data_IF_259872340762
#
_entry.id   IF_259872340762
#
_cell.length_a   1.000
_cell.length_b   1.000
_cell.length_c   1.000
_cell.angle_alpha   90.00
_cell.angle_beta   90.00
_cell.angle_gamma   90.00
#
_symmetry.space_group_name_H-M   'P 1'
#
loop_
_entity.id
_entity.type
_entity.pdbx_description
1 polymer ?
#
# COMPACT_ATOMS: atom_id res chain seq x y z
N UNK A 1 1.64 1.38 -24.78
CA UNK A 1 2.87 0.73 -24.03
C UNK A 1 2.89 -0.09 -22.93
N UNK A 2 3.43 -1.46 -22.27
CA UNK A 2 3.41 -1.51 -21.19
C UNK A 2 4.73 -1.71 -20.94
N UNK A 3 4.98 -2.06 -19.12
CA UNK A 3 6.14 -1.97 -18.51
C UNK A 3 6.10 -2.56 -17.10
N UNK A 4 6.91 -3.30 -16.75
CA UNK A 4 7.50 -3.40 -15.53
C UNK A 4 8.38 -2.87 -15.05
N UNK A 5 8.56 -2.72 -13.24
CA UNK A 5 9.39 -2.22 -12.29
C UNK A 5 10.47 -3.80 -12.25
N UNK A 6 11.44 -3.97 -12.34
CA UNK A 6 12.68 -5.13 -11.70
C UNK A 6 13.55 -3.81 -10.65
N UNK A 7 13.07 -2.77 -10.31
CA UNK A 7 13.68 -2.44 -9.06
C UNK A 7 12.84 -2.58 -8.00
N UNK A 8 13.81 -2.22 -6.54
CA UNK A 8 12.91 -2.85 -5.17
C UNK A 8 11.46 -1.91 -4.94
N UNK A 9 11.49 -0.60 -5.35
CA UNK A 9 10.72 0.61 -5.28
C UNK A 9 11.01 1.61 -6.36
N UNK A 10 9.83 2.04 -6.80
CA UNK A 10 10.48 3.02 -7.79
C UNK A 10 9.39 4.31 -7.23
N UNK A 11 9.94 5.43 -7.16
CA UNK A 11 9.37 6.79 -7.23
C UNK A 11 8.15 7.04 -8.30
N UNK A 12 6.88 7.42 -8.02
CA UNK A 12 6.52 8.00 -9.03
C UNK A 12 5.86 9.16 -8.50
N UNK A 13 6.36 10.22 -9.44
CA UNK A 13 6.14 12.03 -9.05
C UNK A 13 5.15 12.36 -9.65
N UNK A 14 4.81 13.64 -9.12
CA UNK A 14 3.61 14.70 -9.59
C UNK A 14 3.98 15.25 -11.20
N UNK A 15 5.26 15.44 -11.19
CA UNK A 15 5.70 15.92 -12.15
C UNK A 15 7.39 15.07 -12.75
N UNK A 16 7.40 16.33 -13.97
CA UNK A 16 8.85 15.05 -15.16
C UNK A 16 10.33 15.79 -14.47
N UNK A 17 10.27 15.58 -13.28
CA UNK A 17 11.55 16.50 -12.14
C UNK A 17 12.06 15.44 -11.21
N UNK A 18 13.10 15.09 -10.64
CA UNK A 18 13.73 14.75 -9.35
C UNK A 18 12.83 15.21 -8.27
N UNK A 19 12.94 16.63 -8.18
CA UNK A 19 12.39 17.46 -7.19
C UNK A 19 11.37 17.39 -6.80
N UNK A 20 10.32 16.89 -7.92
CA UNK A 20 8.62 16.79 -7.80
C UNK A 20 8.41 16.31 -6.47
N UNK A 21 6.79 16.16 -6.23
CA UNK A 21 6.67 15.56 -5.17
C UNK A 21 6.77 13.70 -5.34
N UNK A 22 6.41 12.99 -4.66
CA UNK A 22 5.79 11.74 -4.50
C UNK A 22 4.62 11.66 -4.37
N UNK A 23 3.83 11.16 -5.19
CA UNK A 23 2.50 10.53 -5.42
C UNK A 23 2.62 9.22 -4.57
N UNK A 24 3.36 8.70 -5.41
CA UNK A 24 3.10 6.75 -4.77
C UNK A 24 4.30 6.61 -5.08
N UNK A 25 4.55 4.93 -4.98
CA UNK A 25 5.82 4.44 -5.09
C UNK A 25 5.08 3.13 -6.15
N UNK A 26 6.15 2.13 -6.97
CA UNK A 26 5.64 1.46 -7.71
C UNK A 26 6.67 0.05 -6.66
N UNK A 27 6.11 -0.97 -6.72
CA UNK A 27 7.10 -1.85 -6.09
C UNK A 27 7.31 -2.81 -7.33
N UNK A 28 8.32 -3.80 -6.84
CA UNK A 28 8.86 -4.94 -8.04
C UNK A 28 8.07 -5.53 -8.65
N UNK A 29 7.98 -5.78 -9.47
CA UNK A 29 7.15 -6.59 -10.23
C UNK A 29 5.53 -6.25 -10.64
N UNK A 30 5.34 -5.08 -10.11
CA UNK A 30 4.32 -4.28 -10.42
C UNK A 30 4.16 -3.65 -12.05
N UNK A 31 3.31 -3.88 -12.80
CA UNK A 31 2.92 -3.26 -13.97
C UNK A 31 2.45 -1.86 -14.57
N UNK A 32 2.50 -1.16 -15.42
CA UNK A 32 2.13 0.18 -15.74
C UNK A 32 1.69 0.39 -17.00
N UNK A 33 0.41 1.24 -17.58
CA UNK A 33 0.46 1.76 -18.98
C UNK A 33 1.15 2.77 -19.15
N UNK A 34 2.09 3.12 -20.14
CA UNK A 34 2.84 4.17 -20.27
C UNK A 34 1.79 4.95 -20.96
N UNK A 35 1.64 6.30 -20.84
CA UNK A 35 0.59 7.45 -21.11
C UNK A 35 1.38 8.33 -21.94
N UNK A 36 2.35 8.84 -21.50
CA UNK A 36 3.43 9.86 -22.78
C UNK A 36 4.74 9.73 -22.01
N UNK A 37 5.53 9.88 -23.09
CA UNK A 37 6.73 9.51 -23.41
C UNK A 37 7.67 11.42 -23.36
N UNK A 38 8.60 11.19 -22.76
CA UNK A 38 9.82 12.21 -22.53
C UNK A 38 11.03 12.09 -22.77
N UNK A 39 12.12 12.25 -23.05
CA UNK A 39 13.49 12.00 -23.57
C UNK A 39 13.79 11.51 -22.09
N UNK A 40 13.64 11.70 -20.84
CA UNK A 40 14.00 11.10 -19.68
C UNK A 40 12.97 11.07 -18.57
N UNK A 41 11.61 10.79 -19.12
CA UNK A 41 10.59 10.99 -17.84
C UNK A 41 9.37 10.23 -18.63
N UNK A 42 8.49 9.45 -18.25
CA UNK A 42 7.42 8.59 -18.64
C UNK A 42 6.43 8.96 -17.79
N UNK A 43 5.30 9.19 -18.38
CA UNK A 43 3.92 9.78 -17.58
C UNK A 43 3.27 7.80 -17.32
N UNK A 44 2.70 7.62 -16.81
CA UNK A 44 2.32 5.84 -16.11
C UNK A 44 1.12 6.34 -15.52
N UNK A 45 0.37 4.88 -15.71
CA UNK A 45 -0.71 4.54 -15.01
C UNK A 45 -0.17 3.48 -14.59
N UNK A 46 -0.38 3.46 -12.95
CA UNK A 46 -0.74 1.86 -12.59
C UNK A 46 -1.40 1.16 -12.59
N UNK A 47 -1.25 -0.52 -12.75
CA UNK A 47 -2.16 -1.21 -13.75
C UNK A 47 -2.77 -1.61 -12.17
N UNK A 48 -2.12 -1.17 -10.95
CA UNK A 48 -2.64 -2.39 -9.27
C UNK A 48 -3.90 -1.24 -9.03
N UNK A 49 -3.40 0.27 -9.17
CA UNK A 49 -4.60 1.05 -8.23
C UNK A 49 -5.16 1.81 -9.30
N UNK A 50 -4.47 2.00 -10.24
CA UNK A 50 -4.75 3.12 -10.91
C UNK A 50 -4.24 4.67 -11.34
N UNK A 51 -2.97 4.88 -10.08
CA UNK A 51 -2.73 5.69 -9.56
C UNK A 51 -1.86 6.46 -11.06
N UNK A 52 -1.88 7.58 -11.30
CA UNK A 52 -0.87 8.18 -12.71
C UNK A 52 0.11 9.05 -12.04
N UNK A 53 1.45 9.12 -12.43
CA UNK A 53 2.32 10.09 -12.43
C UNK A 53 3.90 9.76 -13.73
N UNK A 54 4.75 10.30 -13.36
CA UNK A 54 6.07 10.42 -13.75
C UNK A 54 7.08 9.60 -13.34
N UNK A 55 7.81 8.64 -14.02
CA UNK A 55 9.22 7.94 -13.90
C UNK A 55 9.67 8.32 -14.68
N UNK A 56 11.08 8.20 -14.24
CA UNK A 56 12.12 8.17 -14.59
C UNK A 56 12.57 6.78 -15.88
N UNK A 57 12.70 7.46 -16.58
CA UNK A 57 12.73 6.58 -18.07
C UNK A 57 13.56 5.45 -18.05
N UNK A 58 15.11 5.75 -17.14
CA UNK A 58 15.62 4.63 -17.28
C UNK A 58 15.33 3.10 -16.19
N UNK A 59 14.26 3.40 -15.43
CA UNK A 59 13.16 2.60 -14.43
C UNK A 59 12.41 1.84 -15.14
N UNK A 60 12.42 1.98 -16.05
CA UNK A 60 11.22 1.47 -17.02
C UNK A 60 12.39 0.07 -18.03
N UNK A 61 11.44 -1.20 -17.38
CA UNK A 61 11.38 -1.96 -18.32
C UNK A 61 10.29 -2.79 -19.37
N UNK A 62 10.41 -2.64 -20.62
CA UNK A 62 9.78 -2.25 -21.50
C UNK A 62 8.85 -3.85 -21.42
N UNK A 63 7.79 -4.04 -21.83
CA UNK A 63 7.15 -5.46 -22.49
C UNK A 63 6.08 -5.83 -23.31
N UNK A 64 6.47 -6.31 -24.35
CA UNK A 64 5.13 -6.71 -25.24
C UNK A 64 4.07 -7.32 -25.09
N UNK A 65 3.23 -6.50 -25.90
CA UNK A 65 1.88 -7.15 -25.38
C UNK A 65 1.06 -8.56 -24.90
N UNK A 66 2.27 -9.43 -25.37
CA UNK A 66 2.02 -10.73 -24.96
C UNK A 66 2.66 -10.97 -23.93
N UNK A 67 3.79 -10.71 -23.77
CA UNK A 67 4.36 -10.65 -22.25
C UNK A 67 3.96 -10.29 -20.98
N UNK A 68 2.89 -8.87 -21.60
CA UNK A 68 2.40 -8.56 -20.63
C UNK A 68 1.11 -9.16 -19.95
N UNK A 69 0.37 -9.63 -21.51
CA UNK A 69 -0.59 -10.75 -21.10
C UNK A 69 -0.51 -11.51 -20.11
N UNK A 70 0.89 -12.55 -20.73
CA UNK A 70 0.93 -13.34 -19.77
C UNK A 70 1.18 -13.65 -18.00
N UNK A 71 1.91 -11.94 -17.81
CA UNK A 71 2.50 -11.89 -17.15
C UNK A 71 1.57 -11.47 -15.88
N UNK A 72 0.36 -10.67 -16.94
CA UNK A 72 -0.90 -10.06 -16.03
C UNK A 72 -1.51 -11.29 -14.94
N UNK A 73 -1.97 -12.07 -15.79
CA UNK A 73 -2.44 -13.77 -15.60
C UNK A 73 -1.49 -14.79 -14.31
N UNK A 74 -0.16 -14.76 -14.75
CA UNK A 74 0.32 -14.76 -13.60
C UNK A 74 0.15 -14.10 -11.98
N UNK A 75 0.49 -13.17 -12.44
CA UNK A 75 0.48 -11.29 -11.14
C UNK A 75 -0.80 -11.40 -10.63
N UNK A 76 -1.89 -12.12 -11.15
CA UNK A 76 -3.33 -12.14 -10.32
C UNK A 76 -3.52 -13.01 -9.53
N UNK A 77 -3.05 -14.30 -9.38
CA UNK A 77 -2.96 -15.23 -8.19
C UNK A 77 -1.63 -15.63 -7.89
N UNK A 78 -0.07 -14.35 -7.82
CA UNK A 78 0.67 -14.82 -7.98
C UNK A 78 0.77 -14.75 -6.13
N UNK A 79 1.76 -15.54 -5.26
CA UNK A 79 1.87 -15.32 -3.96
C UNK A 79 2.30 -13.96 -3.50
N UNK A 80 2.63 -13.92 -2.17
CA UNK A 80 2.71 -12.02 -1.83
C UNK A 80 3.92 -12.18 -0.34
N UNK A 81 4.84 -11.63 -1.01
CA UNK A 81 5.41 -10.90 0.48
C UNK A 81 4.91 -10.63 1.69
N UNK A 82 4.89 -10.79 2.75
CA UNK A 82 3.97 -10.59 4.14
C UNK A 82 4.81 -9.79 5.10
N UNK A 83 5.89 -10.46 5.01
CA UNK A 83 6.74 -9.30 6.15
C UNK A 83 7.05 -8.07 5.32
N UNK A 84 7.34 -6.85 6.41
CA UNK A 84 8.12 -5.10 5.68
C UNK A 84 9.37 -5.37 4.93
N UNK A 85 10.15 -6.52 5.18
CA UNK A 85 11.19 -6.47 4.28
C UNK A 85 11.66 -8.10 4.29
N UNK A 86 12.21 -8.21 2.96
CA UNK A 86 12.93 -9.49 2.74
C UNK A 86 13.88 -9.58 1.58
N UNK A 87 14.85 -10.42 1.59
CA UNK A 87 15.76 -10.08 0.49
C UNK A 87 15.54 -11.60 -0.86
N UNK A 88 14.97 -11.02 -1.37
CA UNK A 88 15.20 -12.14 -2.64
C UNK A 88 16.56 -12.06 -3.50
N UNK A 89 17.09 -13.53 -3.59
CA UNK A 89 18.18 -13.40 -4.66
C UNK A 89 18.00 -13.95 -6.35
N UNK A 90 18.61 -13.44 -7.05
CA UNK A 90 18.71 -13.74 -8.19
C UNK A 90 19.32 -15.11 -8.57
N UNK A 91 18.72 -16.10 -8.82
CA UNK A 91 19.80 -17.48 -9.09
C UNK A 91 20.77 -17.52 -10.76
N UNK A 92 20.64 -16.10 -11.64
CA UNK A 92 21.25 -16.17 -12.62
C UNK A 92 22.13 -15.19 -12.49
N UNK A 93 22.77 -14.30 -11.54
CA UNK A 93 23.64 -13.66 -11.54
C UNK A 93 23.98 -13.39 -9.73
N UNK A 94 23.61 -13.93 -8.94
CA UNK A 94 23.35 -14.03 -7.62
C UNK A 94 23.28 -12.39 -6.53
N UNK A 95 22.80 -11.76 -7.55
CA UNK A 95 22.32 -9.97 -7.01
C UNK A 95 21.21 -10.50 -5.92
N UNK A 96 21.05 -9.76 -5.15
CA UNK A 96 20.44 -9.54 -3.56
C UNK A 96 19.09 -8.43 -4.38
N UNK A 97 18.28 -8.23 -4.39
CA UNK A 97 17.01 -7.49 -3.95
C UNK A 97 15.78 -7.49 -3.16
N UNK A 98 16.31 -6.28 -2.22
CA UNK A 98 14.87 -5.57 -0.78
C UNK A 98 13.29 -5.81 -1.91
N UNK A 99 12.92 -6.95 -1.30
CA UNK A 99 11.34 -6.60 -1.49
C UNK A 99 10.10 -6.59 -0.44
N UNK A 100 9.37 -5.37 -0.35
CA UNK A 100 8.64 -5.27 0.28
C UNK A 100 7.09 -6.00 0.67
N UNK A 101 6.48 -5.58 1.98
CA UNK A 101 5.28 -6.55 1.92
C UNK A 101 4.12 -5.96 1.14
N UNK A 102 3.38 -6.74 0.58
CA UNK A 102 2.60 -6.51 -0.43
C UNK A 102 3.03 -6.62 -2.32
N UNK A 103 4.22 -7.04 -2.20
CA UNK A 103 4.86 -7.38 -3.43
C UNK A 103 4.62 -8.80 -4.24
N UNK A 104 4.01 -9.16 -5.19
CA UNK A 104 3.70 -10.24 -5.58
C UNK A 104 5.12 -11.21 -6.97
N UNK A 105 4.80 -12.40 -6.12
CA UNK A 105 5.75 -13.38 -6.79
C UNK A 105 5.36 -14.23 -7.88
N UNK A 106 5.31 -14.13 -8.95
CA UNK A 106 4.58 -14.84 -9.99
C UNK A 106 5.48 -16.65 -10.13
N UNK A 107 4.73 -17.52 -10.83
CA UNK A 107 4.88 -19.00 -10.62
C UNK A 107 5.88 -19.45 -9.83
N UNK A 108 5.10 -18.68 -8.26
CA UNK A 108 5.47 -18.80 -6.79
C UNK A 108 5.79 -20.66 -6.25
N UNK A 109 6.42 -21.06 -6.18
CA UNK A 109 6.50 -22.60 -5.41
C UNK A 109 8.09 -22.23 -4.37
N UNK A 110 7.37 -23.18 -3.43
CA UNK A 110 8.42 -23.54 -1.92
C UNK A 110 9.76 -22.41 -1.89
N UNK A 111 9.37 -21.19 -1.61
CA UNK A 111 10.76 -20.13 -1.99
C UNK A 111 11.49 -19.94 -3.08
N UNK A 112 10.87 -20.48 -4.35
CA UNK A 112 11.20 -19.84 -5.67
C UNK A 112 10.46 -18.86 -6.23
N UNK A 113 10.61 -17.76 -7.06
CA UNK A 113 9.68 -17.43 -8.03
C UNK A 113 9.97 -16.54 -9.66
N UNK A 114 9.19 -16.52 -10.17
CA UNK A 114 9.79 -16.16 -11.71
C UNK A 114 9.33 -14.58 -11.76
N UNK A 115 10.05 -13.78 -12.39
CA UNK A 115 9.98 -12.24 -12.82
C UNK A 115 10.22 -12.64 -14.50
N UNK A 116 9.65 -12.11 -15.49
CA UNK A 116 10.41 -12.18 -16.90
C UNK A 116 11.35 -13.69 -17.32
N UNK A 117 11.00 -14.99 -16.68
CA UNK A 117 11.85 -15.53 -16.95
C UNK A 117 12.96 -15.65 -16.04
N UNK A 118 13.15 -14.75 -15.11
CA UNK A 118 14.50 -14.60 -14.42
C UNK A 118 14.30 -15.52 -12.80
N UNK A 119 15.10 -16.18 -12.77
CA UNK A 119 14.54 -16.80 -11.43
C UNK A 119 14.85 -16.71 -9.78
N UNK A 120 14.53 -16.49 -9.02
CA UNK A 120 15.06 -16.07 -7.97
C UNK A 120 14.55 -17.00 -6.78
N UNK A 121 15.37 -17.17 -5.72
CA UNK A 121 15.28 -16.99 -4.61
C UNK A 121 15.07 -16.41 -3.18
N UNK A 122 13.81 -16.89 -1.97
CA UNK A 122 13.28 -15.93 -1.46
C UNK A 122 12.84 -17.15 0.00
N UNK A 123 12.84 -16.48 1.49
CA UNK A 123 12.91 -17.00 2.66
C UNK A 123 11.34 -17.49 2.30
N UNK A 124 11.02 -18.54 2.00
CA UNK A 124 9.53 -19.19 2.41
C UNK A 124 8.33 -18.58 3.60
N UNK A 125 9.31 -18.57 4.49
CA UNK A 125 8.13 -18.31 6.16
C UNK A 125 8.17 -16.71 5.78
N UNK A 126 8.24 -15.58 5.00
CA UNK A 126 8.15 -14.28 4.22
C UNK A 126 6.99 -13.99 3.61
N UNK A 127 6.71 -15.10 3.08
CA UNK A 127 5.71 -15.25 1.63
C UNK A 127 4.38 -15.93 1.81
N UNK A 128 2.86 -15.57 1.24
CA UNK A 128 1.84 -15.87 1.60
C UNK A 128 1.46 -16.78 0.38
N UNK A 129 0.92 -17.51 0.24
CA UNK A 129 0.17 -17.89 -0.95
C UNK A 129 -1.31 -18.04 -1.38
N UNK A 130 -1.69 -17.57 0.06
CA UNK A 130 -2.88 -17.14 0.16
C UNK A 130 -3.42 -15.94 1.12
N UNK A 131 -4.45 -15.37 0.71
CA UNK A 131 -4.84 -14.49 1.84
C UNK A 131 -4.78 -14.97 2.91
N UNK A 132 -4.41 -13.99 3.72
CA UNK A 132 -4.59 -14.39 5.50
C UNK A 132 -6.03 -13.89 5.79
N UNK A 133 -6.59 -14.72 6.61
CA UNK A 133 -8.19 -14.43 7.18
C UNK A 133 -8.37 -13.39 8.09
N UNK A 134 -9.30 -12.13 7.60
CA UNK A 134 -9.33 -10.94 8.37
C UNK A 134 -10.32 -11.05 9.46
N UNK A 135 -9.00 -11.16 10.65
CA UNK A 135 -9.77 -10.96 12.14
C UNK A 135 -8.57 -10.57 13.23
N UNK A 136 -9.21 -10.02 13.94
CA UNK A 136 -8.13 -9.44 14.86
C UNK A 136 -7.39 -9.46 15.40
N UNK A 137 -6.99 -10.94 15.56
CA UNK A 137 -5.96 -11.67 16.04
C UNK A 137 -4.95 -11.76 14.75
N UNK A 138 -5.25 -12.07 14.12
CA UNK A 138 -4.05 -12.36 12.52
C UNK A 138 -4.02 -10.60 12.15
N UNK A 139 -5.01 -9.75 12.70
CA UNK A 139 -4.60 -8.14 11.83
C UNK A 139 -3.78 -7.69 13.05
N UNK A 140 -3.72 -8.20 14.31
CA UNK A 140 -2.65 -7.36 15.21
C UNK A 140 -1.24 -8.50 14.77
N UNK A 141 -1.44 -9.55 14.48
CA UNK A 141 0.37 -10.50 14.56
C UNK A 141 0.71 -10.40 12.93
N UNK A 142 -0.30 -9.52 12.57
CA UNK A 142 0.13 -9.13 10.77
C UNK A 142 0.93 -7.55 11.10
N UNK A 143 0.26 -6.90 11.46
CA UNK A 143 0.32 -5.53 11.61
C UNK A 143 1.95 -5.28 12.88
N UNK A 144 2.18 -5.80 13.54
CA UNK A 144 3.19 -5.75 14.82
C UNK A 144 3.95 -5.50 13.98
N UNK A 145 4.73 -6.31 12.99
CA UNK A 145 6.11 -6.20 12.39
C UNK A 145 6.18 -4.56 11.67
N UNK A 146 4.62 -4.02 11.33
CA UNK A 146 5.25 -2.78 10.62
C UNK A 146 5.18 -1.51 11.90
N UNK A 147 4.51 -1.59 13.50
CA UNK A 147 5.20 -0.71 13.99
C UNK A 147 6.37 0.16 13.72
N UNK A 148 6.59 1.48 13.82
CA UNK A 148 7.20 2.04 14.07
C UNK A 148 8.49 2.57 12.81
N UNK A 149 7.42 2.40 11.53
CA UNK A 149 7.95 2.01 10.34
C UNK A 149 7.60 3.85 9.88
N UNK A 150 8.69 4.76 9.43
CA UNK A 150 8.18 5.92 9.58
C UNK A 150 7.21 6.60 8.60
N UNK A 151 6.58 7.72 8.97
CA UNK A 151 5.29 8.26 7.44
C UNK A 151 6.22 8.75 6.54
N UNK A 152 6.24 8.31 5.42
CA UNK A 152 7.08 9.13 4.17
C UNK A 152 5.65 9.30 3.18
N UNK A 153 5.73 10.17 2.76
CA UNK A 153 4.54 11.10 2.25
C UNK A 153 4.70 10.55 0.56
N UNK A 154 3.84 9.10 0.20
CA UNK A 154 3.28 8.72 -1.28
C UNK A 154 4.37 7.24 -0.64
N UNK A 155 4.34 6.67 0.34
CA UNK A 155 5.68 5.71 0.57
C UNK A 155 4.48 5.09 0.98
N UNK A 156 5.23 3.58 0.29
CA UNK A 156 4.33 2.30 0.87
C UNK A 156 5.04 0.84 0.82
N UNK A 157 6.50 1.33 1.37
CA UNK A 157 7.21 0.52 1.94
C UNK A 157 7.76 0.11 3.34
N UNK A 158 8.96 -0.52 3.58
CA UNK A 158 9.55 -0.79 4.93
C UNK A 158 10.07 0.58 5.75
N UNK A 159 10.97 1.45 4.58
CA UNK A 159 11.36 2.18 4.72
C UNK A 159 10.54 3.80 4.92
N UNK A 160 9.29 3.63 4.89
CA UNK A 160 8.57 4.50 4.98
C UNK A 160 7.00 4.12 4.32
N UNK A 161 5.87 4.72 4.89
CA UNK A 161 5.02 4.93 4.26
C UNK A 161 4.02 5.70 4.86
N UNK A 162 2.91 6.45 4.10
CA UNK A 162 1.58 7.14 4.66
C UNK A 162 0.77 6.54 4.79
N UNK A 163 -0.66 7.05 5.46
CA UNK A 163 -1.51 6.40 5.99
C UNK A 163 -2.20 5.43 4.85
N UNK A 164 -2.68 6.16 3.69
CA UNK A 164 -2.92 5.41 2.62
C UNK A 164 -2.32 4.47 2.24
N UNK A 165 -1.01 4.59 1.84
CA UNK A 165 0.06 3.58 1.42
C UNK A 165 0.12 2.13 2.32
N UNK A 166 -0.20 3.02 4.08
CA UNK A 166 -0.02 1.85 4.86
C UNK A 166 -1.23 0.75 4.95
N UNK A 167 -2.32 1.34 4.79
CA UNK A 167 -3.84 0.41 4.44
C UNK A 167 -4.01 -0.14 3.74
N UNK A 168 -3.21 0.63 2.08
CA UNK A 168 -2.95 -0.68 0.87
C UNK A 168 -2.53 -1.78 1.09
N UNK A 169 -1.59 -1.68 1.89
CA UNK A 169 -0.66 -3.08 2.02
C UNK A 169 -0.93 -3.98 3.00
N UNK A 170 -1.08 -3.76 3.93
CA UNK A 170 -1.72 -4.43 4.98
C UNK A 170 -3.02 -5.06 4.80
N UNK A 171 -3.60 -3.97 3.79
CA UNK A 171 -5.24 -4.64 3.45
C UNK A 171 -5.26 -5.89 2.55
N UNK A 172 -4.15 -5.87 1.75
CA UNK A 172 -3.93 -6.64 0.42
C UNK A 172 -3.13 -7.96 1.02
N UNK A 173 -2.56 -7.77 2.16
CA UNK A 173 -2.71 -9.55 2.83
C UNK A 173 -3.90 -10.13 3.27
N UNK A 174 -4.65 -9.53 3.50
CA UNK A 174 -6.03 -10.01 4.00
C UNK A 174 -7.04 -9.87 2.46
N UNK A 175 -6.58 -9.96 1.68
CA UNK A 175 -7.10 -9.89 -0.04
C UNK A 175 -7.86 -8.95 -0.59
N UNK A 176 -7.79 -7.77 -0.10
CA UNK A 176 -8.50 -6.74 -0.13
C UNK A 176 -7.65 -5.48 -1.07
N UNK A 177 -7.93 -5.35 -1.86
CA UNK A 177 -7.50 -4.31 -2.80
C UNK A 177 -8.20 -2.71 -2.85
N UNK A 178 -7.12 -1.95 -2.42
CA UNK A 178 -7.55 -0.95 -2.02
C UNK A 178 -7.21 0.64 -3.05
N UNK A 179 -7.77 1.51 -3.61
CA UNK A 179 -7.17 2.84 -3.70
C UNK A 179 -6.08 3.38 -3.05
N UNK A 180 -5.59 4.50 -4.32
CA UNK A 180 -3.97 5.34 -3.24
C UNK A 180 -4.39 5.74 -2.61
N UNK A 181 -5.15 6.72 -2.32
CA UNK A 181 -5.42 7.90 -1.85
C UNK A 181 -6.39 8.09 -0.67
N UNK A 182 -6.51 7.76 0.18
CA UNK A 182 -7.29 8.18 0.88
C UNK A 182 -8.74 8.54 0.69
N UNK A 183 -8.81 9.46 0.34
CA UNK A 183 -10.19 10.19 -0.30
C UNK A 183 -11.12 9.36 -1.23
N UNK A 184 -10.29 8.33 -2.19
CA UNK A 184 -10.64 7.26 -2.86
C UNK A 184 -10.94 6.12 -2.25
N UNK A 185 -10.17 5.31 -1.33
CA UNK A 185 -10.54 4.64 -0.39
C UNK A 185 -11.76 4.68 -0.02
N UNK A 186 -12.34 5.88 0.97
CA UNK A 186 -13.74 6.13 1.29
C UNK A 186 -14.84 6.35 0.22
N UNK A 187 -14.38 6.13 -0.96
CA UNK A 187 -15.77 5.66 -1.89
C UNK A 187 -15.77 4.62 -1.67
N UNK A 188 -14.96 3.86 -1.30
CA UNK A 188 -15.33 2.22 -1.45
C UNK A 188 -16.15 1.53 -0.52
N UNK A 189 -17.02 0.19 -0.58
CA UNK A 189 -17.30 -0.49 0.38
C UNK A 189 -18.66 0.04 0.67
N UNK A 190 -19.50 -0.46 1.78
CA UNK A 190 -20.17 -0.34 2.54
C UNK A 190 -20.41 0.71 3.83
N UNK A 191 -20.35 1.52 4.13
CA UNK A 191 -20.32 2.44 5.59
C UNK A 191 -21.20 1.81 6.78
N UNK A 192 -20.14 1.82 7.75
CA UNK A 192 -21.03 1.53 8.75
C UNK A 192 -21.58 2.56 9.51
N UNK A 193 -22.85 2.60 10.08
CA UNK A 193 -23.93 3.61 10.68
C UNK A 193 -23.09 4.26 12.30
N UNK A 194 -22.25 3.90 12.41
CA UNK A 194 -21.37 4.51 14.30
C UNK A 194 -20.47 3.52 14.69
N UNK A 195 -19.70 3.67 15.51
CA UNK A 195 -18.35 3.80 16.12
C UNK A 195 -18.86 2.21 16.81
N UNK A 196 -19.93 1.94 17.24
CA UNK A 196 -20.12 0.93 17.91
C UNK A 196 -20.54 -0.41 17.00
N UNK A 197 -20.49 -0.30 15.81
CA UNK A 197 -20.09 -0.95 14.86
C UNK A 197 -18.90 -1.91 14.17
N UNK A 198 -18.35 -1.12 14.49
CA UNK A 198 -16.86 -1.01 14.18
C UNK A 198 -16.33 -2.70 14.45
N UNK A 199 -15.85 -2.77 13.42
CA UNK A 199 -15.08 -4.51 13.78
C UNK A 199 -13.32 -4.59 13.03
N UNK A 200 -12.43 -4.96 13.69
CA UNK A 200 -11.10 -5.60 13.01
C UNK A 200 -11.07 -5.15 11.65
N UNK A 201 -10.26 -4.87 11.23
CA UNK A 201 -10.33 -4.32 9.80
C UNK A 201 -10.71 -3.13 8.62
N UNK A 202 -12.18 -3.19 9.44
CA UNK A 202 -12.49 -1.55 8.88
C UNK A 202 -11.58 -0.67 8.84
N UNK A 203 -12.06 -0.05 7.56
CA UNK A 203 -11.15 1.29 7.41
C UNK A 203 -11.99 2.36 8.30
N UNK A 204 -11.18 2.96 8.92
CA UNK A 204 -12.00 4.28 9.66
C UNK A 204 -10.76 5.29 9.11
N UNK A 205 -12.08 6.53 8.47
CA UNK A 205 -11.74 7.49 7.92
C UNK A 205 -11.64 8.94 8.78
N UNK A 206 -10.81 10.11 8.61
CA UNK A 206 -10.39 10.93 8.98
C UNK A 206 -10.42 12.37 8.37
N UNK A 207 -11.14 13.60 8.58
CA UNK A 207 -10.79 14.80 8.29
C UNK A 207 -9.90 15.81 9.49
N UNK A 208 -10.14 17.11 9.07
CA UNK A 208 -9.75 18.30 9.98
C UNK A 208 -11.05 18.84 11.18
N UNK A 209 -12.02 18.48 10.21
CA UNK A 209 -13.33 19.16 10.92
C UNK A 209 -13.11 19.08 12.97
N UNK A 210 -13.24 20.69 13.02
CA UNK A 210 -13.22 20.93 14.28
C UNK A 210 -12.00 20.79 15.02
N UNK A 211 -10.75 20.93 14.33
CA UNK A 211 -9.33 21.34 14.51
C UNK A 211 -8.80 22.51 13.44
N UNK A 212 -8.46 22.99 14.59
CA UNK A 212 -7.90 24.48 14.51
C UNK A 212 -6.25 24.75 13.79
N UNK A 213 -6.49 23.41 12.73
CA UNK A 213 -4.96 23.40 11.97
C UNK A 213 -4.67 24.55 10.76
N UNK A 214 -5.85 25.11 10.08
CA UNK A 214 -5.76 25.67 9.18
C UNK A 214 -5.66 25.63 7.93
N UNK A 215 -7.05 23.94 8.04
CA UNK A 215 -7.08 23.56 6.87
C UNK A 215 -7.87 23.98 5.95
N UNK A 216 -7.76 23.75 4.63
CA UNK A 216 -8.10 24.68 3.06
C UNK A 216 -9.75 24.09 3.34
N UNK A 217 -9.93 22.80 3.50
CA UNK A 217 -11.57 22.40 3.50
C UNK A 217 -11.21 21.15 4.89
N UNK A 218 -11.54 21.22 5.97
CA UNK A 218 -11.73 20.75 7.08
C UNK A 218 -12.58 19.40 6.83
N UNK A 219 -14.13 19.23 5.95
CA UNK A 219 -14.31 18.31 5.94
C UNK A 219 -14.05 17.55 4.93
N UNK A 220 -13.02 17.72 4.40
CA UNK A 220 -12.10 16.51 3.23
C UNK A 220 -11.61 15.44 4.00
N UNK A 221 -11.29 14.18 3.36
CA UNK A 221 -10.83 13.17 4.03
C UNK A 221 -9.52 13.19 3.60
N UNK A 222 -8.47 13.61 4.54
CA UNK A 222 -6.86 13.76 4.50
C UNK A 222 -5.97 12.35 5.32
N UNK A 223 -6.82 11.28 6.06
CA UNK A 223 -6.04 10.36 6.94
C UNK A 223 -7.25 9.07 6.95
N UNK A 224 -6.27 8.19 7.06
CA UNK A 224 -7.06 6.22 7.28
C UNK A 224 -6.34 6.15 8.14
N UNK A 225 -6.43 5.12 8.50
CA UNK A 225 -6.73 3.69 9.69
C UNK A 225 -7.11 2.55 9.49
N UNK A 226 -7.05 1.35 10.40
CA UNK A 226 -7.47 0.55 10.17
C UNK A 226 -7.78 -0.06 11.51
N UNK A 227 -9.27 -0.23 11.90
CA UNK A 227 -9.81 -0.38 13.26
C UNK A 227 -9.26 -1.64 13.52
N UNK A 228 -8.51 -1.64 14.74
CA UNK A 228 -8.41 -2.97 15.95
C UNK A 228 -9.61 -3.50 16.86
N UNK A 229 -10.44 -2.40 17.02
CA UNK A 229 -11.52 -2.62 17.09
C UNK A 229 -12.24 -1.60 17.50
N UNK A 230 -13.77 -1.51 18.00
CA UNK A 230 -14.04 0.36 18.27
C UNK A 230 -12.93 1.19 19.45
N UNK A 231 -12.30 0.87 19.55
CA UNK A 231 -11.18 1.76 20.93
C UNK A 231 -10.14 2.02 20.39
N UNK A 232 -9.52 1.23 19.23
CA UNK A 232 -8.16 0.89 18.65
C UNK A 232 -7.90 1.02 17.17
N UNK A 233 -7.43 2.16 16.50
CA UNK A 233 -7.26 2.01 15.54
C UNK A 233 -5.64 1.90 14.97
N UNK A 234 -5.10 1.42 14.26
CA UNK A 234 -3.68 1.31 13.82
C UNK A 234 -3.96 2.16 12.48
N UNK A 235 -2.83 3.34 12.65
CA UNK A 235 -2.46 4.51 11.56
C UNK A 235 -0.91 4.80 11.41
N UNK A 236 -0.55 5.42 9.80
CA UNK A 236 0.38 6.08 9.88
C UNK A 236 0.66 7.28 10.26
N UNK A 237 0.86 7.99 11.09
CA UNK A 237 0.99 9.32 11.48
C UNK A 237 2.18 9.78 11.92
N UNK A 238 3.26 10.96 11.86
CA UNK A 238 4.76 10.61 11.71
C UNK A 238 5.34 8.99 11.98
N UNK A 239 4.88 8.09 12.56
CA UNK A 239 4.62 6.76 12.28
C UNK A 239 3.95 5.73 12.53
N UNK A 240 3.89 4.52 11.85
CA UNK A 240 2.89 3.24 12.44
C UNK A 240 2.65 3.44 13.75
N UNK A 241 1.66 3.28 14.26
CA UNK A 241 1.03 3.27 15.51
C UNK A 241 -0.19 2.68 15.86
N UNK A 242 -0.27 2.20 16.95
CA UNK A 242 -1.91 2.16 17.65
C UNK A 242 -2.10 3.64 18.56
N UNK A 243 -3.18 4.05 18.27
CA UNK A 243 -3.80 4.86 19.05
C UNK A 243 -5.16 4.45 19.69
N UNK A 244 -6.10 5.61 20.49
CA UNK A 244 -7.10 5.23 20.82
C UNK A 244 -7.78 5.79 19.77
N UNK A 245 -9.38 5.27 19.85
CA UNK A 245 -10.57 5.62 18.62
C UNK A 245 -11.54 5.69 19.43
N UNK A 246 -12.62 6.96 19.45
CA UNK A 246 -13.87 7.07 19.59
C UNK A 246 -14.73 7.72 18.80
N UNK A 247 -15.86 7.83 19.10
CA UNK A 247 -16.65 8.65 18.02
C UNK A 247 -16.44 10.33 17.71
N UNK A 248 -14.82 10.89 18.30
CA UNK A 248 -14.68 12.40 17.87
C UNK A 248 -13.56 11.71 16.97
N UNK A 249 -13.01 10.79 17.19
CA UNK A 249 -11.61 10.26 16.33
C UNK A 249 -10.67 9.54 16.93
N UNK A 250 -9.44 10.16 16.61
CA UNK A 250 -8.18 9.94 17.82
C UNK A 250 -8.05 10.66 18.42
N UNK A 251 -7.89 10.22 19.71
CA UNK A 251 -7.14 10.64 20.81
C UNK A 251 -5.56 10.16 20.84
N UNK A 252 -4.30 11.48 20.68
CA UNK A 252 -3.68 11.28 21.02
C UNK A 252 -2.97 11.39 22.13
N UNK A 253 -2.38 10.23 23.07
CA UNK A 253 -2.25 10.53 24.45
C UNK A 253 -0.87 11.63 24.63
N UNK A 254 0.11 11.35 23.79
CA UNK A 254 1.71 12.42 23.99
C UNK A 254 0.94 13.24 23.86
N UNK A 255 -0.20 13.96 22.63
CA UNK A 255 -0.35 15.53 22.94
C UNK A 255 -1.61 15.93 23.75
N UNK A 256 -1.66 14.67 24.19
CA UNK A 256 -3.19 15.28 25.12
C UNK A 256 -4.38 15.58 24.47
N UNK A 257 -4.56 15.27 23.28
CA UNK A 257 -6.25 15.98 22.25
C UNK A 257 -6.34 14.93 21.50
N UNK A 258 -7.29 15.45 20.80
CA UNK A 258 -7.81 14.55 19.17
C UNK A 258 -6.85 15.50 18.48
N UNK A 259 -5.96 14.30 17.71
CA UNK A 259 -5.48 14.45 16.44
C UNK A 259 -6.08 14.40 14.82
N UNK A 260 -7.25 13.65 15.09
CA UNK A 260 -7.75 13.46 13.73
C UNK A 260 -9.42 13.42 14.32
N UNK A 261 -10.08 13.75 13.39
CA UNK A 261 -11.75 13.90 13.67
C UNK A 261 -12.51 12.79 12.85
N UNK A 262 -13.14 11.70 13.27
CA UNK A 262 -13.92 10.63 12.90
C UNK A 262 -15.00 11.48 11.78
N UNK A 263 -14.84 10.92 10.34
CA UNK A 263 -15.37 11.29 9.07
C UNK A 263 -16.49 10.36 8.63
N UNK A 264 -16.16 8.93 8.53
CA UNK A 264 -16.45 7.54 7.57
C UNK A 264 -15.68 6.65 8.57
N UNK A 265 -16.64 5.12 8.76
CA UNK A 265 -16.20 4.11 8.68
C UNK A 265 -16.72 2.87 7.06
N UNK A 266 -15.76 2.60 6.73
CA UNK A 266 -16.20 1.71 5.66
C UNK A 266 -16.01 0.12 6.43
N UNK A 267 -16.76 -0.88 5.89
CA UNK A 267 -17.07 -1.88 6.89
C UNK A 267 -15.69 -3.03 5.88
N UNK A 268 -14.90 -3.17 6.22
CA UNK A 268 -13.84 -4.47 5.96
C UNK A 268 -14.52 -5.75 4.82
N UNK A 269 -15.79 -6.21 5.38
CA UNK A 269 -16.37 -7.27 4.51
C UNK A 269 -16.61 -6.87 3.22
N UNK A 270 -17.10 -5.28 3.00
CA UNK A 270 -17.78 -5.05 1.72
C UNK A 270 -16.64 -4.42 0.74
N UNK A 271 -15.68 -4.89 1.12
CA UNK A 271 -14.12 -4.25 0.52
C UNK A 271 -14.28 -5.30 -0.67
N UNK A 272 -14.18 -5.26 -2.13
CA UNK A 272 -13.32 -6.16 -3.10
C UNK A 272 -11.86 -6.44 -2.90
#
# INVERSE_FOLDING_TARGET
>A
MKGISLYSVVPVRAEARESAEQNTQMLFGETRTILEQKPRWNRIKLDNDGQEGWIDAKMLAPMTEEEYTSYSKAYASAAMVSFPMVFAVSENNQQTIPLTAGTRLTNYQDGRFEILGVPFRIDASMVITQPIELNEQNLLQTVRFFLNIPYLWGGKNAMGMDCSGFTQIIMSLFGKRLLRNASEQATRGTARADITQVKAGDLVFFNHEGLNDGAANPQKITHVGIAIDSTRVIHCSGRVKVEKLDSTGIYNIEQGGYSHHLASIIDSESLL
#
